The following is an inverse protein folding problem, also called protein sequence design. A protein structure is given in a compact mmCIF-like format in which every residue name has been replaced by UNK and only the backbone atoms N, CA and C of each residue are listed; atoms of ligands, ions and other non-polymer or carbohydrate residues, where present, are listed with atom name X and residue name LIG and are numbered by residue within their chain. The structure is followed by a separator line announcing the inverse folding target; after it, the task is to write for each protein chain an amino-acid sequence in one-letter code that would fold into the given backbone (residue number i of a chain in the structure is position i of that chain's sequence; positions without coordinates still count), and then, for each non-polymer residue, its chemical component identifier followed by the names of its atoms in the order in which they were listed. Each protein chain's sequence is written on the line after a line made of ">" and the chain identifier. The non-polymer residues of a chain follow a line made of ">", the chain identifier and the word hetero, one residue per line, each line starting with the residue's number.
data_IF_681672671416
#
_entry.id   IF_681672671416
#
_cell.length_a   1.000
_cell.length_b   1.000
_cell.length_c   1.000
_cell.angle_alpha   90.00
_cell.angle_beta   90.00
_cell.angle_gamma   90.00
#
_symmetry.space_group_name_H-M   'P 1'
#
loop_
_entity.id
_entity.type
_entity.pdbx_description
1 polymer ?
#
# COMPACT_ATOMS: atom_id res chain seq x y z
N UNK A 1 -6.09 35.77 6.52
CA UNK A 1 -6.01 34.50 7.42
C UNK A 1 -6.22 33.26 6.23
N UNK A 2 -5.08 32.28 6.40
CA UNK A 2 -5.65 30.56 5.64
C UNK A 2 -6.98 30.32 6.95
N UNK A 3 -8.01 30.09 6.18
CA UNK A 3 -9.12 29.29 6.77
C UNK A 3 -8.10 27.74 6.74
N UNK A 4 -8.65 27.02 8.10
CA UNK A 4 -8.06 25.49 8.22
C UNK A 4 -9.11 24.98 8.85
N UNK A 5 -9.39 23.24 8.81
CA UNK A 5 -9.87 22.46 9.54
C UNK A 5 -8.98 21.49 9.91
N UNK A 6 -9.36 20.51 11.28
CA UNK A 6 -8.72 19.55 11.80
C UNK A 6 -9.33 18.37 11.56
N UNK A 7 -9.61 17.49 11.07
CA UNK A 7 -10.18 16.68 11.38
C UNK A 7 -9.29 14.66 11.63
N UNK A 8 -9.88 15.28 12.73
CA UNK A 8 -9.54 13.68 13.60
C UNK A 8 -10.35 12.45 13.10
N UNK A 9 -9.50 11.35 13.15
CA UNK A 9 -10.29 10.43 12.26
C UNK A 9 -9.81 9.16 13.26
N UNK A 10 -10.36 8.81 14.34
CA UNK A 10 -10.14 7.34 15.29
C UNK A 10 -10.81 6.12 14.66
N UNK A 11 -10.15 5.55 14.39
CA UNK A 11 -10.30 3.89 13.80
C UNK A 11 -10.45 2.88 14.34
N UNK A 12 -11.23 2.89 15.71
CA UNK A 12 -11.80 2.17 16.95
C UNK A 12 -10.99 1.61 17.75
N UNK A 13 -9.94 2.45 18.06
CA UNK A 13 -8.78 2.11 19.02
C UNK A 13 -9.41 1.34 20.34
N UNK A 14 -10.16 1.25 20.91
CA UNK A 14 -10.15 0.68 21.87
C UNK A 14 -10.04 1.91 23.12
N UNK A 15 -9.46 3.13 22.83
CA UNK A 15 -8.96 4.07 24.00
C UNK A 15 -10.42 5.17 24.47
N UNK A 16 -9.94 5.92 25.15
CA UNK A 16 -10.58 7.01 25.10
C UNK A 16 -10.52 8.26 24.27
N UNK A 17 -9.73 7.78 23.04
CA UNK A 17 -9.57 8.80 21.67
C UNK A 17 -11.01 9.57 21.32
N UNK A 18 -11.80 9.23 21.38
CA UNK A 18 -13.21 9.65 20.80
C UNK A 18 -13.73 10.05 21.70
N UNK A 19 -13.84 10.58 22.86
CA UNK A 19 -14.37 11.19 24.09
C UNK A 19 -13.24 12.40 23.58
N UNK A 20 -11.94 12.39 23.79
CA UNK A 20 -11.15 13.40 23.74
C UNK A 20 -11.73 14.25 22.67
N UNK A 21 -11.96 13.76 21.18
CA UNK A 21 -12.34 14.43 19.75
C UNK A 21 -13.09 15.23 20.18
N UNK A 22 -14.30 14.80 20.69
CA UNK A 22 -15.41 15.22 20.48
C UNK A 22 -15.43 16.81 21.73
N UNK A 23 -14.84 16.55 23.22
CA UNK A 23 -14.43 17.82 23.49
C UNK A 23 -13.74 18.45 22.69
N UNK A 24 -12.75 18.49 22.12
CA UNK A 24 -12.65 19.05 21.11
C UNK A 24 -12.69 19.89 20.45
N UNK A 25 -14.10 18.90 19.65
CA UNK A 25 -14.71 19.44 18.54
C UNK A 25 -15.87 20.80 19.12
N UNK A 26 -16.20 20.27 20.69
CA UNK A 26 -16.80 22.00 20.99
C UNK A 26 -16.35 22.70 21.56
N UNK A 27 -14.77 22.78 21.95
CA UNK A 27 -13.94 23.58 22.53
C UNK A 27 -13.59 24.43 21.05
N UNK A 28 -13.23 23.99 19.85
CA UNK A 28 -12.71 24.40 18.48
C UNK A 28 -13.73 23.97 17.57
N UNK A 29 -14.24 25.13 16.75
CA UNK A 29 -15.03 24.91 15.76
C UNK A 29 -14.47 24.61 14.12
N UNK A 30 -13.18 24.51 14.45
CA UNK A 30 -11.56 23.91 13.38
C UNK A 30 -12.23 22.42 13.36
N UNK A 31 -12.51 22.14 14.67
CA UNK A 31 -11.86 20.73 15.01
C UNK A 31 -13.37 20.04 14.58
N UNK A 32 -12.63 18.90 13.72
CA UNK A 32 -14.00 17.48 13.35
C UNK A 32 -13.81 16.12 13.74
N UNK A 33 -14.22 15.42 13.91
CA UNK A 33 -14.18 14.28 14.14
C UNK A 33 -15.25 13.08 13.56
N UNK A 34 -14.17 12.06 12.97
CA UNK A 34 -15.23 10.68 12.03
C UNK A 34 -14.91 9.40 13.05
N UNK A 35 -15.80 8.97 13.76
CA UNK A 35 -15.47 7.56 14.48
C UNK A 35 -15.94 6.70 13.24
N UNK A 36 -15.17 5.73 13.43
CA UNK A 36 -15.30 4.16 12.55
C UNK A 36 -15.75 3.20 13.15
N UNK A 37 -16.55 2.25 12.77
CA UNK A 37 -17.63 1.82 13.18
C UNK A 37 -16.81 -0.14 13.78
N UNK A 38 -15.57 0.20 13.47
CA UNK A 38 -14.87 -0.79 13.65
C UNK A 38 -13.31 -0.36 12.98
N UNK A 39 -12.57 -1.31 13.46
CA UNK A 39 -10.99 -1.20 12.97
C UNK A 39 -10.65 -1.35 11.42
N UNK A 40 -10.53 -0.39 10.63
CA UNK A 40 -10.62 -0.69 9.31
C UNK A 40 -9.07 -0.39 8.59
N UNK A 41 -7.95 0.00 9.48
CA UNK A 41 -6.82 0.23 9.06
C UNK A 41 -6.31 1.69 8.82
N UNK A 42 -5.10 2.20 8.84
CA UNK A 42 -4.94 3.19 8.48
C UNK A 42 -5.27 4.06 7.25
N UNK A 43 -4.87 3.66 5.98
CA UNK A 43 -5.38 4.14 5.11
C UNK A 43 -6.95 3.90 4.66
N UNK A 44 -7.73 3.21 5.12
CA UNK A 44 -9.21 3.59 5.06
C UNK A 44 -9.37 4.61 6.38
N UNK A 45 -9.01 4.84 7.42
CA UNK A 45 -9.50 5.89 7.92
C UNK A 45 -8.91 7.16 7.39
N UNK A 46 -7.95 7.15 6.82
CA UNK A 46 -6.88 8.19 5.56
C UNK A 46 -8.19 8.06 4.67
N UNK A 47 -8.90 7.54 3.90
CA UNK A 47 -9.41 7.81 2.76
C UNK A 47 -11.04 8.47 3.67
N UNK A 48 -11.47 8.13 4.67
CA UNK A 48 -12.81 8.68 5.08
C UNK A 48 -12.17 10.09 5.37
N UNK A 49 -11.50 10.11 5.86
CA UNK A 49 -10.51 11.79 6.31
C UNK A 49 -10.58 12.17 5.40
N UNK A 50 -10.00 12.06 4.23
CA UNK A 50 -9.49 12.69 2.35
C UNK A 50 -11.54 13.33 1.88
N UNK A 51 -11.80 11.93 1.91
CA UNK A 51 -13.21 12.22 1.33
C UNK A 51 -14.09 13.42 2.27
N UNK A 52 -14.02 13.66 3.51
CA UNK A 52 -14.61 14.32 4.52
C UNK A 52 -13.87 15.84 4.48
N UNK A 53 -13.05 16.08 4.18
CA UNK A 53 -12.32 17.05 4.34
C UNK A 53 -12.87 18.02 2.83
N UNK A 54 -12.76 20.20 3.69
CA UNK A 54 -13.01 20.57 3.00
C UNK A 54 -12.53 21.42 2.32
N UNK A 55 -11.19 21.85 2.85
CA UNK A 55 -9.91 22.37 2.29
C UNK A 55 -9.84 22.59 0.93
N UNK A 56 -8.72 23.25 -0.05
CA UNK A 56 -8.59 23.21 -1.41
C UNK A 56 -6.84 22.58 -0.82
N UNK A 57 -6.36 21.82 0.01
CA UNK A 57 -5.38 21.26 0.62
C UNK A 57 -5.61 20.27 1.43
N UNK A 58 -5.41 19.12 1.37
CA UNK A 58 -5.51 18.16 2.50
C UNK A 58 -3.69 18.28 2.88
N UNK A 59 -3.33 17.82 4.37
CA UNK A 59 -2.61 17.43 4.90
C UNK A 59 -2.61 16.22 5.63
N UNK A 60 -1.82 15.41 5.71
CA UNK A 60 -1.77 14.21 6.43
C UNK A 60 -0.80 13.94 7.32
N UNK A 61 -1.29 14.02 8.83
CA UNK A 61 0.04 13.70 10.19
C UNK A 61 -0.54 12.21 10.59
N UNK A 62 0.16 11.68 10.83
CA UNK A 62 0.50 10.82 12.34
C UNK A 62 0.35 11.59 13.72
N UNK A 63 -0.42 10.75 14.54
CA UNK A 63 -0.38 11.41 16.03
C UNK A 63 0.48 11.12 17.15
N UNK A 64 1.33 10.40 16.53
CA UNK A 64 2.65 9.66 17.38
C UNK A 64 3.81 11.43 17.77
N UNK A 65 3.35 12.58 16.90
CA UNK A 65 3.92 13.28 17.44
C UNK A 65 5.66 13.76 16.24
N UNK A 66 5.70 12.50 15.84
CA UNK A 66 7.18 12.51 15.03
C UNK A 66 7.34 13.57 14.10
N UNK A 67 5.89 14.16 13.38
CA UNK A 67 6.57 15.11 12.34
C UNK A 67 5.49 16.54 12.49
N UNK A 68 6.49 17.36 13.22
CA UNK A 68 6.11 18.63 13.52
C UNK A 68 4.86 19.16 12.89
N UNK A 69 4.02 19.70 12.67
CA UNK A 69 3.11 20.43 12.29
C UNK A 69 3.26 21.86 12.03
N UNK A 70 4.95 22.55 12.67
CA UNK A 70 5.34 23.76 12.19
C UNK A 70 6.01 23.40 10.62
N UNK A 71 6.23 22.06 10.13
CA UNK A 71 6.82 21.47 8.58
C UNK A 71 5.87 21.70 7.82
N UNK A 72 4.27 21.86 8.11
CA UNK A 72 3.63 21.94 7.06
C UNK A 72 3.38 23.00 5.86
N UNK A 73 4.11 24.27 6.72
CA UNK A 73 4.28 25.39 5.85
C UNK A 73 5.40 24.96 4.69
N UNK A 74 5.91 24.67 4.87
CA UNK A 74 6.90 24.12 4.07
C UNK A 74 6.51 23.53 2.39
N UNK A 75 5.73 22.44 2.99
CA UNK A 75 5.11 21.53 2.31
C UNK A 75 3.94 21.90 1.66
N UNK A 76 3.35 22.91 2.06
CA UNK A 76 1.98 24.00 1.30
C UNK A 76 2.94 24.62 0.24
N UNK A 77 3.94 25.77 0.64
CA UNK A 77 4.83 26.58 -0.32
C UNK A 77 4.89 25.46 -1.63
N UNK A 78 5.46 24.16 -1.77
CA UNK A 78 5.59 23.64 -2.79
C UNK A 78 4.76 22.94 -3.64
N UNK A 79 3.03 22.96 -3.03
CA UNK A 79 2.08 23.24 -3.45
C UNK A 79 1.97 24.48 -4.83
N UNK A 80 2.30 25.49 -4.01
CA UNK A 80 2.01 27.04 -4.92
C UNK A 80 2.76 27.18 -6.02
N UNK A 81 4.35 26.12 -5.47
CA UNK A 81 4.89 26.15 -6.74
C UNK A 81 4.18 24.80 -8.10
N UNK A 82 4.05 24.59 -8.16
CA UNK A 82 2.68 23.36 -9.26
C UNK A 82 3.33 22.25 -9.02
N UNK A 83 3.61 21.80 -7.72
CA UNK A 83 3.30 20.47 -7.28
C UNK A 83 2.43 20.02 -6.87
N UNK A 84 1.38 18.83 -7.11
CA UNK A 84 0.28 18.07 -6.93
C UNK A 84 0.49 17.63 -5.45
N UNK A 85 1.54 16.59 -5.21
CA UNK A 85 1.79 15.94 -4.35
C UNK A 85 3.16 16.08 -4.07
N UNK A 86 3.44 16.31 -1.94
CA UNK A 86 4.51 17.01 -1.25
C UNK A 86 4.85 16.17 0.07
N UNK A 87 5.71 15.53 -0.03
CA UNK A 87 5.86 14.30 0.78
C UNK A 87 7.11 15.19 1.89
N UNK A 88 6.77 15.08 2.99
CA UNK A 88 8.02 15.47 4.21
C UNK A 88 9.08 14.06 4.31
N UNK A 89 10.19 13.82 4.10
CA UNK A 89 11.15 12.90 4.39
C UNK A 89 11.88 13.54 5.28
N UNK A 90 12.21 12.65 6.18
CA UNK A 90 13.21 12.42 7.13
C UNK A 90 14.64 13.09 6.99
N UNK A 91 15.38 13.96 7.09
CA UNK A 91 17.02 13.97 7.29
C UNK A 91 18.00 12.93 7.21
N UNK A 92 17.13 11.82 8.27
CA UNK A 92 18.15 10.63 8.41
C UNK A 92 17.31 9.87 8.91
N UNK A 93 17.64 8.73 8.10
CA UNK A 93 17.12 6.95 8.55
C UNK A 93 18.06 6.55 8.88
N UNK A 94 18.16 6.12 10.66
CA UNK A 94 18.80 5.30 11.20
C UNK A 94 18.30 3.68 11.12
N UNK A 95 18.60 2.83 10.68
CA UNK A 95 18.13 1.68 10.56
C UNK A 95 19.17 0.76 11.09
N UNK A 96 18.52 -0.46 11.62
CA UNK A 96 19.07 -1.70 11.80
C UNK A 96 19.10 -2.93 10.39
N UNK A 97 19.84 -3.74 10.03
CA UNK A 97 19.78 -4.78 9.22
C UNK A 97 18.48 -5.39 8.98
N UNK A 98 17.68 -5.73 10.12
CA UNK A 98 16.28 -6.87 10.06
C UNK A 98 14.95 -6.03 9.14
N UNK A 99 15.55 -4.50 9.43
CA UNK A 99 14.33 -3.31 9.74
C UNK A 99 14.79 -2.82 7.47
N UNK A 100 15.88 -3.49 7.31
CA UNK A 100 16.45 -2.62 6.32
C UNK A 100 15.94 -3.73 4.85
N UNK A 101 16.08 -4.83 5.40
CA UNK A 101 15.27 -6.30 4.52
C UNK A 101 13.87 -5.94 4.37
N UNK A 102 12.84 -6.25 5.51
CA UNK A 102 11.61 -5.65 5.34
C UNK A 102 11.38 -4.66 4.87
N UNK A 103 11.84 -3.14 4.92
CA UNK A 103 11.87 -2.02 4.11
C UNK A 103 11.96 -2.54 2.49
N UNK A 104 13.40 -2.65 2.16
CA UNK A 104 13.22 -3.43 0.66
C UNK A 104 12.04 -4.30 0.26
N UNK A 105 11.89 -5.12 0.78
CA UNK A 105 10.14 -5.68 -0.03
C UNK A 105 9.16 -4.35 -0.02
N UNK A 106 8.75 -3.97 0.93
CA UNK A 106 7.87 -3.18 0.84
C UNK A 106 8.41 -1.65 -0.03
N UNK A 107 9.11 -1.35 -0.02
CA UNK A 107 10.02 -0.49 -1.04
C UNK A 107 9.52 -1.13 -2.61
N UNK A 108 10.20 -2.42 -2.83
CA UNK A 108 9.66 -3.17 -3.89
C UNK A 108 8.37 -3.21 -4.93
N UNK A 109 7.59 -3.36 -3.88
CA UNK A 109 6.07 -3.47 -3.91
C UNK A 109 5.65 -2.73 -4.23
N UNK A 110 5.80 -0.88 -3.46
CA UNK A 110 5.83 0.32 -3.92
C UNK A 110 6.27 0.50 -4.65
N UNK A 111 7.33 0.38 -5.47
CA UNK A 111 8.10 1.02 -6.69
C UNK A 111 7.18 -0.34 -7.86
N UNK A 112 7.15 -1.34 -7.83
CA UNK A 112 6.22 -1.81 -8.89
C UNK A 112 4.68 -1.28 -8.93
N UNK A 113 3.89 -0.86 -8.05
CA UNK A 113 2.66 0.08 -7.49
C UNK A 113 2.48 1.39 -8.36
N UNK A 114 3.36 2.13 -8.20
CA UNK A 114 3.72 3.60 -7.91
C UNK A 114 4.53 4.02 -9.13
N UNK A 115 5.79 3.10 -9.62
CA UNK A 115 7.05 3.57 -9.96
C UNK A 115 8.27 3.78 -9.14
N UNK A 116 9.16 3.74 -9.79
CA UNK A 116 10.36 3.97 -9.07
C UNK A 116 10.87 4.83 -8.11
N UNK A 117 10.90 6.49 -9.07
CA UNK A 117 11.02 7.11 -8.74
C UNK A 117 9.98 7.75 -7.44
N UNK A 118 8.93 7.98 -7.35
CA UNK A 118 7.74 8.34 -6.22
C UNK A 118 7.56 7.62 -5.34
N UNK A 119 8.15 5.95 -5.03
CA UNK A 119 7.99 5.22 -4.66
C UNK A 119 9.07 5.57 -3.59
N UNK A 120 10.36 6.66 -3.70
CA UNK A 120 11.39 6.49 -2.75
C UNK A 120 10.96 7.64 -1.74
N UNK A 121 10.00 8.48 -1.75
CA UNK A 121 9.36 9.50 -1.30
C UNK A 121 8.51 9.40 -0.51
N UNK A 122 7.34 8.23 -0.31
CA UNK A 122 6.71 8.24 0.30
C UNK A 122 6.82 8.38 1.58
N UNK A 123 6.02 9.23 2.65
CA UNK A 123 6.14 9.16 3.76
C UNK A 123 4.46 9.44 4.25
N UNK A 124 3.82 9.25 5.80
CA UNK A 124 2.52 9.38 6.35
C UNK A 124 2.80 10.63 6.12
N UNK A 125 3.90 12.00 6.51
CA UNK A 125 3.49 12.99 6.31
C UNK A 125 3.79 13.79 4.95
N UNK A 126 2.30 13.61 4.25
CA UNK A 126 1.99 14.65 3.20
C UNK A 126 1.14 15.82 2.80
N UNK A 127 1.56 16.75 2.11
CA UNK A 127 0.39 17.63 1.61
C UNK A 127 0.07 17.16 0.10
N UNK A 128 -1.23 17.00 -0.10
CA UNK A 128 -1.86 17.48 -1.74
C UNK A 128 -3.21 18.44 -1.76
N UNK A 129 -3.21 18.72 -3.06
CA UNK A 129 -4.70 19.25 -3.53
C UNK A 129 -5.50 18.00 -3.66
N UNK A 130 -6.91 18.72 -2.92
CA UNK A 130 -7.96 18.15 -2.60
C UNK A 130 -8.87 17.54 -3.81
N UNK A 131 -8.81 18.10 -5.30
CA UNK A 131 -8.91 18.04 -6.13
C UNK A 131 -8.13 16.73 -7.07
N UNK A 132 -7.38 16.48 -6.62
CA UNK A 132 -6.89 14.83 -6.87
C UNK A 132 -7.53 13.59 -6.23
N UNK A 133 -8.37 13.64 -5.44
CA UNK A 133 -9.55 12.71 -4.30
C UNK A 133 -10.09 12.40 -5.49
N UNK A 134 -10.75 13.08 -6.62
CA UNK A 134 -11.49 12.54 -7.69
C UNK A 134 -11.38 11.46 -8.43
N UNK A 135 -10.67 10.93 -8.57
CA UNK A 135 -9.53 9.92 -9.26
C UNK A 135 -9.84 8.86 -8.32
N UNK A 136 -9.82 8.77 -7.20
CA UNK A 136 -10.31 7.61 -6.50
C UNK A 136 -11.89 8.13 -5.26
N UNK A 137 -12.72 8.77 -5.71
CA UNK A 137 -13.43 9.32 -5.10
C UNK A 137 -14.67 8.06 -4.88
N UNK A 138 -14.64 6.87 -5.81
CA UNK A 138 -15.74 5.94 -6.17
C UNK A 138 -14.93 4.77 -5.83
N UNK A 139 -13.84 4.75 -5.06
CA UNK A 139 -12.83 3.85 -4.87
C UNK A 139 -13.72 2.87 -3.37
N UNK A 140 -14.70 1.51 -4.04
CA UNK A 140 -14.57 1.22 -2.98
C UNK A 140 -14.21 -1.18 -2.64
N UNK A 141 -12.51 -0.43 -3.06
CA UNK A 141 -12.13 -1.79 -2.70
C UNK A 141 -12.15 -1.74 -1.28
N UNK A 142 -11.73 -2.73 -0.13
CA UNK A 142 -11.06 -2.72 1.25
C UNK A 142 -9.98 -2.59 1.33
N UNK A 143 -8.85 -2.79 0.85
CA UNK A 143 -7.49 -2.82 0.97
C UNK A 143 -7.21 -1.06 -0.06
N UNK A 144 -6.94 -0.42 0.62
CA UNK A 144 -6.85 1.25 0.30
C UNK A 144 -5.20 1.47 0.68
N UNK A 145 -4.65 1.76 -0.55
CA UNK A 145 -3.35 2.18 -0.20
C UNK A 145 -3.44 4.07 -0.57
N UNK A 146 -3.35 5.15 0.02
CA UNK A 146 -3.33 6.49 -0.30
C UNK A 146 -2.14 6.73 -1.18
N UNK A 147 -1.44 6.53 -0.95
CA UNK A 147 0.04 6.71 -2.02
C UNK A 147 0.02 6.33 -3.51
N UNK A 148 -0.35 5.03 -3.42
CA UNK A 148 -0.56 4.17 -4.81
C UNK A 148 -2.43 5.05 -5.59
N UNK A 149 -3.15 5.30 -4.56
CA UNK A 149 -3.95 6.06 -5.35
C UNK A 149 -3.81 7.61 -5.50
N UNK A 150 -2.99 8.05 -4.69
CA UNK A 150 -2.83 9.45 -5.30
C UNK A 150 -1.87 9.79 -6.70
N UNK A 151 -1.36 7.99 -7.27
CA UNK A 151 -0.35 8.06 -8.56
C UNK A 151 -1.30 7.86 -9.53
N UNK A 152 -2.75 7.84 -9.21
CA UNK A 152 -3.38 7.65 -10.52
C UNK A 152 -3.92 8.88 -10.66
N UNK A 153 -3.96 10.03 -9.80
CA UNK A 153 -4.74 11.78 -10.19
C UNK A 153 -3.64 12.50 -10.61
N UNK A 154 -2.20 11.63 -10.33
CA UNK A 154 -0.93 12.85 -11.16
C UNK A 154 0.34 12.45 -11.20
N UNK A 155 1.11 12.14 -11.53
CA UNK A 155 2.80 12.44 -11.52
C UNK A 155 3.26 13.41 -11.26
N UNK A 156 3.23 14.60 -10.54
CA UNK A 156 3.53 15.93 -10.25
C UNK A 156 3.79 15.62 -8.46
N UNK A 157 4.75 14.94 -8.14
CA UNK A 157 5.50 14.41 -6.98
C UNK A 157 6.46 14.93 -7.04
N UNK A 158 6.66 15.59 -5.40
CA UNK A 158 7.88 16.10 -4.42
C UNK A 158 8.35 15.53 -3.05
N UNK A 159 9.50 15.27 -3.01
CA UNK A 159 9.62 15.20 -1.59
C UNK A 159 10.91 15.97 -1.13
N UNK A 160 10.54 17.05 0.16
CA UNK A 160 11.55 17.78 0.75
C UNK A 160 11.60 16.94 1.94
N UNK A 161 13.09 17.51 2.79
CA UNK A 161 13.63 17.12 4.01
C UNK A 161 12.54 17.66 4.81
N UNK A 162 12.48 17.73 6.01
CA UNK A 162 11.93 18.10 7.36
C UNK A 162 12.06 17.58 8.25
N UNK A 163 12.37 18.16 9.55
CA UNK A 163 12.35 18.08 10.66
C UNK A 163 11.81 16.40 10.92
N UNK A 164 12.48 15.43 12.06
CA UNK A 164 11.43 14.55 12.32
C UNK A 164 11.92 14.45 13.91
N UNK A 165 10.92 14.04 14.75
CA UNK A 165 11.45 14.29 15.88
C UNK A 165 11.15 12.50 16.49
N UNK A 166 11.90 12.27 17.60
CA UNK A 166 11.73 10.99 18.11
C UNK A 166 10.22 10.72 18.81
N UNK A 167 9.99 9.78 18.18
CA UNK A 167 8.57 9.36 18.76
C UNK A 167 8.78 9.24 20.48
N UNK A 168 7.56 10.03 21.07
CA UNK A 168 7.32 10.20 22.54
C UNK A 168 6.39 9.64 23.04
N UNK A 169 5.54 8.83 22.28
CA UNK A 169 4.11 7.90 22.66
C UNK A 169 4.33 6.40 21.96
N UNK A 170 4.07 5.56 22.77
CA UNK A 170 3.57 3.78 22.41
C UNK A 170 5.36 3.22 21.36
N UNK A 171 5.03 1.89 21.51
CA UNK A 171 5.72 1.24 20.91
C UNK A 171 5.10 0.50 19.38
N UNK A 172 6.68 0.30 18.73
CA UNK A 172 6.24 0.09 17.52
C UNK A 172 6.02 -0.99 16.87
N UNK A 173 4.26 -1.12 16.90
CA UNK A 173 3.84 -2.00 16.60
C UNK A 173 3.60 -3.25 15.69
N UNK A 174 4.76 -3.26 14.79
CA UNK A 174 5.17 -3.70 13.79
C UNK A 174 5.92 -4.70 14.30
N UNK A 175 5.52 -6.05 13.63
CA UNK A 175 6.28 -7.56 14.14
C UNK A 175 6.38 -7.77 12.55
N UNK A 176 7.93 -8.66 12.51
CA UNK A 176 8.08 -9.18 10.56
C UNK A 176 6.79 -9.85 9.94
N UNK A 177 6.07 -10.49 10.86
CA UNK A 177 5.07 -11.04 10.00
C UNK A 177 3.97 -10.23 9.45
N UNK A 178 3.62 -9.28 10.37
CA UNK A 178 2.97 -7.96 9.87
C UNK A 178 3.50 -7.66 8.94
N UNK A 179 4.73 -7.01 8.54
CA UNK A 179 4.95 -6.07 7.87
C UNK A 179 5.20 -7.30 6.68
N UNK A 180 5.42 -8.44 7.01
CA UNK A 180 5.91 -9.35 5.54
C UNK A 180 4.09 -9.04 4.82
N UNK A 181 3.41 -9.46 5.53
CA UNK A 181 1.60 -9.60 5.48
C UNK A 181 1.10 -8.12 4.71
N UNK A 182 1.63 -7.23 5.36
CA UNK A 182 1.65 -5.96 4.65
C UNK A 182 1.97 -5.64 2.98
N UNK A 183 3.73 -6.13 2.63
CA UNK A 183 4.29 -6.53 1.33
C UNK A 183 3.17 -6.89 0.48
N UNK A 184 3.05 -8.21 1.18
CA UNK A 184 1.99 -9.50 -0.07
C UNK A 184 0.80 -8.39 -0.16
N UNK A 185 -0.07 -7.91 0.70
CA UNK A 185 -1.47 -7.31 0.25
C UNK A 185 -1.02 -6.04 -0.63
N UNK A 186 0.23 -5.08 -0.24
CA UNK A 186 0.90 -4.02 -1.45
C UNK A 186 0.91 -4.83 -3.21
N UNK A 187 1.62 -6.05 -3.10
CA UNK A 187 2.02 -6.51 -4.12
C UNK A 187 1.00 -6.91 -5.29
N UNK A 188 -0.20 -8.16 -4.28
CA UNK A 188 -1.15 -8.41 -4.80
C UNK A 188 -2.29 -7.62 -5.12
N UNK A 189 -2.28 -6.52 -4.11
CA UNK A 189 -3.39 -5.84 -4.67
C UNK A 189 -3.47 -4.42 -5.27
N UNK A 190 -2.07 -4.41 -5.87
CA UNK A 190 -1.58 -2.94 -6.40
C UNK A 190 -0.56 -3.05 -7.45
N UNK A 191 -0.19 -4.15 -7.83
CA UNK A 191 0.91 -4.87 -8.64
C UNK A 191 0.46 -5.92 -9.17
N UNK A 192 0.99 -6.35 -10.81
CA UNK A 192 1.10 -7.24 -11.35
C UNK A 192 2.26 -7.97 -11.63
N UNK A 193 3.16 -7.44 -10.79
CA UNK A 193 4.73 -8.03 -10.61
C UNK A 193 4.53 -9.67 -10.44
N UNK A 194 3.71 -10.16 -9.14
CA UNK A 194 3.75 -12.35 -9.14
C UNK A 194 3.28 -12.64 -10.42
N UNK A 195 2.20 -12.08 -10.62
CA UNK A 195 1.60 -12.76 -12.06
C UNK A 195 2.38 -12.67 -13.28
N UNK A 196 3.37 -11.93 -13.64
CA UNK A 196 4.81 -11.47 -14.86
C UNK A 196 5.27 -12.45 -13.95
N UNK A 197 5.93 -12.82 -13.27
CA UNK A 197 6.59 -13.71 -12.46
C UNK A 197 6.71 -15.45 -12.99
N UNK A 198 4.89 -15.26 -12.37
CA UNK A 198 4.49 -17.05 -12.70
C UNK A 198 4.33 -17.25 -13.96
N UNK A 199 3.91 -16.12 -14.65
CA UNK A 199 3.84 -16.42 -16.78
C UNK A 199 5.57 -16.73 -16.99
N UNK A 200 6.30 -15.83 -16.28
CA UNK A 200 8.33 -16.08 -17.16
C UNK A 200 8.36 -17.46 -16.30
N UNK A 201 8.50 -17.51 -15.22
CA UNK A 201 8.50 -18.64 -15.01
C UNK A 201 7.69 -20.26 -15.73
N UNK A 202 6.57 -20.05 -16.19
CA UNK A 202 5.69 -21.32 -16.92
C UNK A 202 6.28 -21.07 -18.22
N UNK A 203 6.72 -20.40 -18.88
CA UNK A 203 7.38 -19.78 -19.43
C UNK A 203 8.98 -20.69 -20.07
N UNK A 204 9.84 -20.51 -18.94
CA UNK A 204 10.60 -21.12 -19.13
C UNK A 204 10.39 -22.54 -18.69
N UNK A 205 10.13 -22.93 -18.21
CA UNK A 205 9.45 -24.35 -17.87
C UNK A 205 8.81 -25.07 -19.19
N UNK A 206 7.82 -24.41 -19.86
CA UNK A 206 7.72 -25.04 -21.40
C UNK A 206 8.80 -25.07 -22.53
N UNK A 207 9.57 -23.98 -22.35
CA UNK A 207 11.13 -24.26 -23.18
C UNK A 207 11.52 -25.31 -22.86
N UNK A 208 11.77 -25.24 -21.71
CA UNK A 208 12.90 -26.71 -21.18
C UNK A 208 12.41 -27.81 -21.29
N UNK A 209 10.72 -27.59 -21.19
CA UNK A 209 9.99 -29.41 -21.67
C UNK A 209 10.17 -29.66 -23.08
N UNK A 210 10.04 -28.41 -24.14
CA UNK A 210 10.41 -29.11 -25.58
C UNK A 210 11.71 -29.12 -26.03
N UNK A 211 12.69 -28.63 -25.22
CA UNK A 211 14.25 -28.95 -25.08
C UNK A 211 14.33 -30.60 -24.83
N UNK A 212 13.49 -30.67 -23.78
CA UNK A 212 13.87 -32.45 -23.54
C UNK A 212 12.75 -33.20 -24.32
N UNK A 213 11.92 -32.68 -24.65
CA UNK A 213 11.35 -33.91 -25.68
C UNK A 213 12.04 -33.94 -27.06
N UNK A 214 12.74 -32.73 -27.66
CA UNK A 214 13.47 -32.85 -29.03
C UNK A 214 14.48 -33.74 -28.48
N UNK A 215 15.31 -33.66 -27.39
CA UNK A 215 16.57 -34.55 -27.42
C UNK A 215 15.78 -36.26 -26.99
N UNK A 216 14.78 -36.29 -25.85
CA UNK A 216 14.04 -37.59 -26.16
C UNK A 216 13.94 -38.16 -27.82
N UNK A 217 13.50 -37.22 -28.87
CA UNK A 217 12.86 -37.80 -29.70
C UNK A 217 14.22 -38.17 -30.68
N UNK A 218 14.97 -36.72 -30.57
CA UNK A 218 16.36 -37.46 -31.44
C UNK A 218 17.04 -38.42 -31.55
N UNK A 219 17.07 -38.83 -29.68
CA UNK A 219 17.74 -40.33 -29.27
C UNK A 219 17.21 -41.00 -29.62
N UNK A 220 15.84 -41.04 -29.67
CA UNK A 220 15.15 -42.44 -30.37
C UNK A 220 15.12 -42.51 -31.66
N UNK A 221 15.52 -41.55 -32.71
CA UNK A 221 15.49 -41.73 -34.32
C UNK A 221 17.03 -42.19 -34.83
N UNK A 222 17.77 -41.78 -33.81
CA UNK A 222 19.50 -42.25 -34.04
C UNK A 222 19.56 -43.36 -33.88
N UNK A 223 19.79 -43.99 -32.20
CA UNK A 223 19.81 -44.69 -31.35
C UNK A 223 19.18 -45.82 -31.17
N UNK A 224 17.64 -45.62 -31.88
CA UNK A 224 16.76 -46.87 -30.99
C UNK A 224 16.41 -47.25 -30.29
N UNK A 225 16.94 -46.80 -29.16
CA UNK A 225 16.95 -47.43 -27.79
C UNK A 225 16.16 -46.18 -26.50
N UNK A 226 15.11 -46.91 -25.80
CA UNK A 226 14.44 -46.39 -24.95
C UNK A 226 15.26 -45.76 -23.86
N UNK A 227 14.61 -44.31 -23.57
CA UNK A 227 15.18 -43.27 -22.69
C UNK A 227 15.42 -44.04 -20.98
N UNK A 228 16.22 -44.54 -20.50
CA UNK A 228 16.12 -45.21 -18.87
C UNK A 228 15.57 -44.49 -18.03
N UNK A 229 14.05 -45.02 -17.63
CA UNK A 229 13.88 -44.43 -16.69
C UNK A 229 12.57 -43.68 -16.12
N UNK A 230 12.12 -44.36 -15.23
CA UNK A 230 10.55 -44.39 -14.41
C UNK A 230 11.19 -43.19 -13.39
N UNK A 231 12.64 -42.81 -12.95
CA UNK A 231 12.98 -41.78 -11.76
C UNK A 231 13.12 -40.47 -12.55
N UNK A 232 13.93 -40.77 -13.43
CA UNK A 232 13.79 -39.79 -14.54
C UNK A 232 12.45 -38.94 -14.96
N UNK A 233 11.78 -39.74 -15.31
CA UNK A 233 10.15 -39.31 -15.72
C UNK A 233 8.86 -38.82 -14.30
N UNK A 234 9.25 -39.94 -13.30
CA UNK A 234 8.79 -38.93 -11.91
C UNK A 234 8.99 -37.46 -11.33
N UNK A 235 10.71 -37.39 -11.87
CA UNK A 235 11.10 -36.09 -11.58
C UNK A 235 10.70 -35.28 -12.41
N UNK A 236 10.51 -35.06 -13.97
CA UNK A 236 10.37 -34.06 -14.42
C UNK A 236 8.61 -33.72 -13.93
N UNK A 237 7.91 -34.67 -13.93
CA UNK A 237 6.09 -34.55 -13.87
C UNK A 237 6.23 -34.04 -12.37
N UNK A 238 7.07 -34.09 -11.15
CA UNK A 238 6.85 -33.91 -10.43
C UNK A 238 7.56 -32.07 -10.19
N UNK A 239 8.40 -32.02 -10.89
CA UNK A 239 8.98 -30.08 -11.02
C UNK A 239 7.81 -29.76 -12.04
N UNK A 240 7.57 -29.93 -12.97
CA UNK A 240 6.83 -29.26 -13.70
C UNK A 240 4.92 -29.16 -13.07
N UNK A 241 4.55 -29.96 -12.64
CA UNK A 241 3.60 -30.22 -11.50
C UNK A 241 3.67 -29.14 -10.38
N UNK A 242 4.83 -29.32 -9.67
CA UNK A 242 5.33 -28.05 -9.08
C UNK A 242 5.05 -26.53 -9.25
N UNK A 243 5.58 -26.30 -10.58
CA UNK A 243 5.93 -25.32 -11.45
C UNK A 243 4.18 -24.88 -11.57
N UNK A 244 3.31 -25.87 -12.22
CA UNK A 244 1.73 -25.27 -12.47
C UNK A 244 1.22 -25.22 -11.39
N UNK A 245 1.13 -26.03 -10.05
CA UNK A 245 0.29 -25.47 -8.96
C UNK A 245 1.02 -24.03 -8.52
N UNK A 246 2.03 -23.61 -8.21
CA UNK A 246 2.55 -22.59 -8.09
C UNK A 246 1.82 -21.34 -8.86
N UNK A 247 1.61 -21.37 -10.11
CA UNK A 247 1.57 -20.51 -11.05
C UNK A 247 -0.03 -20.60 -10.62
N UNK A 248 -0.72 -21.58 -10.24
CA UNK A 248 -2.08 -21.48 -9.80
C UNK A 248 -2.81 -20.90 -8.78
N UNK A 249 -1.76 -21.06 -7.87
CA UNK A 249 -2.01 -20.23 -6.71
C UNK A 249 -1.38 -18.82 -6.31
N UNK A 250 -0.90 -18.45 -7.30
CA UNK A 250 -0.87 -17.00 -7.85
C UNK A 250 -2.01 -16.32 -8.84
N UNK A 251 -2.69 -17.12 -9.63
CA UNK A 251 -3.92 -16.69 -10.29
C UNK A 251 -4.37 -16.71 -9.26
N UNK A 252 -4.93 -18.04 -8.42
CA UNK A 252 -6.20 -18.05 -7.04
C UNK A 252 -5.75 -16.60 -6.25
N UNK A 253 -5.16 -16.34 -5.76
CA UNK A 253 -5.20 -15.09 -5.32
C UNK A 253 -5.43 -13.96 -5.68
N UNK A 254 -4.77 -13.67 -6.90
CA UNK A 254 -5.81 -12.42 -7.70
C UNK A 254 -7.05 -12.80 -7.90
N UNK A 255 -7.26 -13.98 -8.74
CA UNK A 255 -8.73 -14.06 -8.51
C UNK A 255 -9.79 -14.08 -7.16
N UNK A 256 -9.15 -14.44 -5.50
CA UNK A 256 -10.22 -13.56 -4.84
C UNK A 256 -9.95 -12.41 -4.38
N UNK A 257 -9.01 -11.67 -4.84
CA UNK A 257 -9.08 -9.95 -4.87
C UNK A 257 -10.39 -9.55 -5.95
N UNK A 258 -10.16 -10.23 -6.90
CA UNK A 258 -11.08 -9.40 -7.64
C UNK A 258 -12.78 -10.05 -7.38
N UNK A 259 -12.61 -11.40 -6.75
CA UNK A 259 -14.14 -11.33 -6.12
C UNK A 259 -14.67 -10.68 -4.92
N UNK A 260 -13.26 -10.17 -3.83
CA UNK A 260 -13.26 -9.18 -2.83
C UNK A 260 -13.88 -8.09 -3.70
N UNK A 261 -13.33 -7.44 -4.64
CA UNK A 261 -13.87 -6.14 -5.24
C UNK A 261 -15.14 -6.26 -5.93
N UNK A 262 -15.73 -7.45 -6.39
CA UNK A 262 -16.81 -7.62 -7.13
C UNK A 262 -17.67 -7.17 -5.79
N UNK A 263 -17.42 -8.15 -4.55
CA UNK A 263 -18.57 -7.90 -3.27
C UNK A 263 -18.94 -6.31 -3.12
N UNK A 264 -17.75 -5.53 -3.48
CA UNK A 264 -18.64 -4.31 -3.56
C UNK A 264 -18.42 -3.62 -1.72
N UNK A 265 -17.73 -4.37 -0.71
CA UNK A 265 -17.88 -4.19 0.36
C UNK A 265 -17.14 -2.51 0.59
N UNK A 266 -17.80 -1.99 1.81
CA UNK A 266 -17.48 -0.58 1.56
C UNK A 266 -16.06 -0.67 2.47
N UNK A 267 -14.84 0.12 1.88
CA UNK A 267 -13.90 0.75 2.34
C UNK A 267 -14.22 0.94 4.01
N UNK A 268 -14.91 1.49 4.06
CA UNK A 268 -15.41 1.46 5.61
C UNK A 268 -16.59 2.69 6.11
N UNK A 269 -16.90 2.10 7.40
CA UNK A 269 -18.38 2.68 7.41
C UNK A 269 -18.09 3.87 9.09
N UNK A 270 -17.92 4.74 9.22
CA UNK A 270 -18.72 5.83 9.79
C UNK A 270 -19.56 5.63 10.60
N UNK A 271 -19.35 5.50 12.28
CA UNK A 271 -20.53 5.34 13.27
C UNK A 271 -20.86 6.89 13.87
N UNK A 272 -20.02 7.84 13.84
CA UNK A 272 -20.29 8.96 14.22
C UNK A 272 -19.38 10.24 13.73
N UNK A 273 -19.92 11.06 13.49
CA UNK A 273 -19.33 12.12 13.13
C UNK A 273 -20.32 13.37 13.84
N UNK A 274 -18.44 14.17 14.32
CA UNK A 274 -18.92 15.31 15.66
C UNK A 274 -19.50 16.54 14.69
N UNK A 275 -20.53 17.32 14.40
CA UNK A 275 -20.80 18.52 13.99
C UNK A 275 -20.71 19.62 14.83
N UNK A 276 -20.02 20.61 14.05
CA UNK A 276 -19.56 21.65 14.16
C UNK A 276 -21.41 22.22 15.40
N UNK A 277 -21.31 22.36 16.91
CA UNK A 277 -22.31 23.32 17.86
C UNK A 277 -23.06 21.79 18.19
N UNK A 278 -22.85 20.08 18.14
CA UNK A 278 -23.74 19.51 19.29
C UNK A 278 -23.13 20.14 20.40
#
# INVERSE_FOLDING_TARGET
>A
MLSFEILFVEDCGGDHSWEVIRELAVEDARVRGLSMSRNYGQHNALLAGIRTAQGQIIATLDDDLQNPPEELPKLVCKIHEGYDVVYGSPQRESHGLFRDMASQITKIALQSAMGAETARYVSAFRVFRTELRGAFDEYKSPTVNIDVLLTWATTKFIAIPVKHDLRKYGDSGYTFRKLMQHAMNMMTGFSTMPLKLASFIGFTFSIFGLLILADVILRYLIVGSAVPGFPFLASIIALFSGAQLLALGIIGEYLARMHQRTMERPAYLLREITRSGD
#
